data_IF_079443392205
#
_entry.id   IF_079443392205
#
_cell.length_a   1.000
_cell.length_b   1.000
_cell.length_c   1.000
_cell.angle_alpha   90.00
_cell.angle_beta   90.00
_cell.angle_gamma   90.00
#
_symmetry.space_group_name_H-M   'P 1'
#
loop_
_entity.id
_entity.type
_entity.pdbx_description
1 polymer ?
#
# COMPACT_ATOMS: atom_id res chain seq x y z
N UNK A 1 77.26 70.01 18.98
CA UNK A 1 77.13 68.68 19.77
C UNK A 1 75.75 68.96 20.03
N UNK A 2 74.58 68.53 19.51
CA UNK A 2 74.32 67.14 18.55
C UNK A 2 72.98 67.26 18.05
N UNK A 3 72.99 67.44 16.60
CA UNK A 3 71.72 67.52 15.82
C UNK A 3 71.65 65.99 15.28
N UNK A 4 70.89 65.50 15.56
CA UNK A 4 70.12 64.31 14.89
C UNK A 4 69.28 63.45 15.94
N UNK A 5 67.63 64.18 15.57
CA UNK A 5 66.83 62.75 16.10
C UNK A 5 65.37 63.75 15.68
N UNK A 6 65.00 63.06 13.60
CA UNK A 6 64.22 63.39 12.94
C UNK A 6 64.35 61.90 12.17
N UNK A 7 63.16 61.02 12.66
CA UNK A 7 62.25 60.35 11.73
C UNK A 7 62.98 59.70 10.77
N UNK A 8 63.22 58.39 11.22
CA UNK A 8 62.94 56.82 9.93
C UNK A 8 61.45 56.72 10.10
N UNK A 9 60.69 57.46 8.93
CA UNK A 9 59.85 56.69 8.27
C UNK A 9 59.64 56.02 7.43
N UNK A 10 59.63 54.44 7.84
CA UNK A 10 59.63 53.00 7.09
C UNK A 10 58.99 53.54 5.52
N UNK A 11 59.80 53.34 4.20
CA UNK A 11 58.94 52.83 3.32
C UNK A 11 58.51 51.79 3.77
N UNK A 12 56.47 51.93 3.47
CA UNK A 12 55.44 50.81 3.23
C UNK A 12 55.92 50.69 2.27
N UNK A 13 55.86 49.10 1.84
CA UNK A 13 55.82 48.71 0.08
C UNK A 13 54.50 48.51 -0.29
N UNK A 14 53.74 49.46 -0.93
CA UNK A 14 52.65 49.68 -1.70
C UNK A 14 51.92 48.66 -2.45
N UNK A 15 53.07 47.43 -2.78
CA UNK A 15 52.72 46.38 -3.34
C UNK A 15 51.93 45.27 -2.88
N UNK A 16 51.87 45.35 -2.08
CA UNK A 16 50.91 44.32 -0.97
C UNK A 16 49.11 44.82 -1.06
N UNK A 17 49.28 46.65 -0.66
CA UNK A 17 47.79 46.89 -1.57
C UNK A 17 47.23 46.98 -2.68
N UNK A 18 48.28 47.21 -3.77
CA UNK A 18 48.16 46.79 -4.95
C UNK A 18 47.74 45.54 -5.29
N UNK A 19 48.39 44.81 -5.10
CA UNK A 19 47.16 42.96 -5.10
C UNK A 19 46.87 43.11 -4.49
N UNK A 20 46.08 43.30 -2.79
CA UNK A 20 44.68 43.00 -2.33
C UNK A 20 43.68 43.97 -3.52
N UNK A 21 43.61 44.87 -3.77
CA UNK A 21 43.14 45.74 -4.81
C UNK A 21 42.64 44.75 -5.93
N UNK A 22 43.49 44.76 -6.90
CA UNK A 22 43.66 43.67 -7.65
C UNK A 22 42.86 42.45 -7.28
N UNK A 23 42.77 41.34 -6.16
CA UNK A 23 41.94 40.53 -6.07
C UNK A 23 40.15 41.36 -5.87
N UNK A 24 40.36 42.32 -5.09
CA UNK A 24 38.58 42.78 -4.55
C UNK A 24 38.07 43.42 -6.09
N UNK A 25 38.96 43.54 -7.15
CA UNK A 25 38.38 44.61 -8.27
C UNK A 25 37.48 43.83 -9.17
N UNK A 26 36.37 44.74 -9.29
CA UNK A 26 35.09 44.49 -9.75
C UNK A 26 35.14 43.45 -11.19
N UNK A 27 36.50 43.27 -11.42
CA UNK A 27 36.58 42.48 -13.02
C UNK A 27 36.97 41.51 -12.08
N UNK A 28 38.21 41.22 -11.33
CA UNK A 28 38.31 39.79 -11.06
C UNK A 28 37.53 39.38 -10.08
N UNK A 29 36.34 40.16 -9.44
CA UNK A 29 35.23 39.24 -8.68
C UNK A 29 34.25 38.60 -10.30
N UNK A 30 34.00 39.63 -10.93
CA UNK A 30 32.98 38.78 -12.43
C UNK A 30 33.94 37.96 -12.75
N UNK A 31 34.93 37.82 -13.01
CA UNK A 31 35.88 36.27 -13.59
C UNK A 31 35.43 35.46 -12.50
N UNK A 32 35.67 35.72 -11.02
CA UNK A 32 35.31 34.61 -10.43
C UNK A 32 34.45 34.06 -9.86
N UNK A 33 33.60 34.61 -9.80
CA UNK A 33 32.00 34.47 -10.03
C UNK A 33 31.85 33.50 -11.03
N UNK A 34 31.93 34.44 -12.61
CA UNK A 34 31.62 33.50 -13.85
C UNK A 34 32.30 32.03 -13.86
N UNK A 35 33.49 32.02 -13.37
CA UNK A 35 34.31 30.64 -12.95
C UNK A 35 33.26 29.80 -12.61
N UNK A 36 32.99 30.27 -11.12
CA UNK A 36 31.85 29.19 -10.50
C UNK A 36 30.95 29.18 -10.52
N UNK A 37 29.92 30.04 -11.78
CA UNK A 37 29.12 29.56 -12.53
C UNK A 37 29.36 28.32 -13.36
N UNK A 38 30.36 28.33 -14.08
CA UNK A 38 30.91 27.23 -15.10
C UNK A 38 30.93 25.98 -14.15
N UNK A 39 31.88 25.77 -12.98
CA UNK A 39 32.06 25.11 -12.49
C UNK A 39 30.74 24.17 -11.84
N UNK A 40 30.12 25.03 -10.98
CA UNK A 40 28.84 25.12 -10.80
C UNK A 40 27.52 23.91 -11.47
N UNK A 41 27.36 24.64 -13.01
CA UNK A 41 26.93 24.18 -14.07
C UNK A 41 27.13 22.99 -14.12
N UNK A 42 28.68 22.31 -14.27
CA UNK A 42 29.81 21.31 -14.55
C UNK A 42 29.09 19.99 -13.58
N UNK A 43 28.95 20.56 -12.20
CA UNK A 43 28.82 20.08 -11.17
C UNK A 43 27.31 19.67 -11.23
N UNK A 44 26.07 20.32 -11.68
CA UNK A 44 24.69 20.04 -11.97
C UNK A 44 24.71 19.00 -12.66
N UNK A 45 25.28 19.13 -14.11
CA UNK A 45 24.94 18.34 -15.04
C UNK A 45 25.32 16.88 -14.38
N UNK A 46 26.72 16.71 -14.03
CA UNK A 46 26.98 15.43 -13.50
C UNK A 46 25.88 14.69 -12.34
N UNK A 47 25.46 15.83 -11.26
CA UNK A 47 24.04 15.40 -10.55
C UNK A 47 22.85 14.66 -11.20
N UNK A 48 22.74 15.53 -12.62
CA UNK A 48 21.69 15.00 -13.57
C UNK A 48 21.42 14.22 -13.71
N UNK A 49 22.83 13.56 -14.35
CA UNK A 49 23.04 11.95 -14.91
C UNK A 49 22.87 10.62 -14.01
N UNK A 50 22.75 11.37 -12.89
CA UNK A 50 22.81 10.13 -12.03
C UNK A 50 21.40 10.14 -11.33
N UNK A 51 20.67 10.97 -11.55
CA UNK A 51 18.79 10.43 -11.56
C UNK A 51 18.47 9.94 -12.70
N UNK A 52 17.43 8.88 -12.13
CA UNK A 52 16.65 7.81 -12.85
C UNK A 52 15.73 9.22 -14.03
N UNK A 53 15.62 9.37 -14.79
CA UNK A 53 14.85 10.12 -15.78
C UNK A 53 13.29 10.02 -15.22
N UNK A 54 12.74 9.20 -14.37
CA UNK A 54 11.63 8.59 -13.80
C UNK A 54 11.48 9.43 -12.94
N UNK A 55 12.69 10.17 -11.99
CA UNK A 55 12.51 10.73 -10.76
C UNK A 55 13.32 11.99 -11.28
N UNK A 56 13.66 12.62 -12.48
CA UNK A 56 13.92 14.23 -12.69
C UNK A 56 12.77 15.10 -11.98
N UNK A 57 12.77 15.32 -11.12
CA UNK A 57 11.71 16.66 -10.41
C UNK A 57 11.52 17.49 -11.71
N UNK A 58 10.47 18.00 -11.96
CA UNK A 58 9.91 19.37 -12.74
C UNK A 58 10.97 20.02 -12.15
N UNK A 59 11.50 21.33 -12.61
CA UNK A 59 12.64 22.35 -12.50
C UNK A 59 11.46 23.22 -11.59
N UNK A 60 12.55 23.93 -10.26
CA UNK A 60 11.57 24.49 -9.32
C UNK A 60 10.52 25.67 -9.53
N UNK A 61 9.23 25.72 -9.25
CA UNK A 61 9.05 26.89 -9.73
C UNK A 61 9.10 27.90 -8.97
N UNK A 62 9.69 29.26 -10.02
CA UNK A 62 10.23 30.70 -9.14
C UNK A 62 9.24 31.58 -8.82
N UNK A 63 8.79 32.31 -7.57
CA UNK A 63 7.98 33.18 -7.37
C UNK A 63 8.79 34.59 -8.08
N UNK A 64 7.66 35.46 -8.64
CA UNK A 64 8.59 37.24 -9.39
C UNK A 64 9.60 37.27 -8.38
N UNK A 65 9.76 37.08 -7.29
CA UNK A 65 11.21 37.62 -6.64
C UNK A 65 11.94 36.57 -6.65
N UNK A 66 12.22 35.30 -7.41
CA UNK A 66 13.49 34.42 -8.03
C UNK A 66 13.48 33.64 -6.58
N UNK A 67 12.58 33.54 -5.34
CA UNK A 67 12.32 32.52 -4.47
C UNK A 67 11.85 31.29 -4.94
N UNK A 68 12.40 30.13 -4.20
CA UNK A 68 11.61 28.45 -4.94
C UNK A 68 10.15 28.88 -4.31
N UNK A 69 8.95 28.43 -4.75
CA UNK A 69 7.84 27.86 -3.95
C UNK A 69 7.79 26.31 -3.81
N UNK A 70 7.67 26.42 -2.22
CA UNK A 70 7.47 24.72 -1.90
C UNK A 70 6.27 23.51 -2.50
N UNK A 71 6.81 22.80 -3.08
CA UNK A 71 5.59 22.18 -3.51
C UNK A 71 5.44 20.52 -3.21
N UNK A 72 4.31 20.35 -3.07
CA UNK A 72 3.77 19.18 -1.84
C UNK A 72 4.75 18.00 -3.14
N UNK A 73 5.35 16.98 -2.24
CA UNK A 73 5.46 15.49 -3.11
C UNK A 73 4.56 14.60 -3.45
N UNK A 74 4.41 14.55 -4.97
CA UNK A 74 3.89 13.40 -5.10
C UNK A 74 3.25 12.04 -4.39
N UNK A 75 2.53 11.63 -3.81
CA UNK A 75 2.20 10.39 -2.86
C UNK A 75 2.29 8.82 -3.77
N UNK A 76 3.47 8.12 -3.84
CA UNK A 76 3.41 7.46 -4.51
C UNK A 76 2.12 6.46 -4.65
N UNK A 77 1.69 6.11 -3.20
CA UNK A 77 0.66 5.12 -2.59
C UNK A 77 -0.75 5.95 -3.75
N UNK A 78 -0.93 6.85 -3.47
CA UNK A 78 -2.07 7.98 -4.19
C UNK A 78 -1.93 8.05 -5.51
N UNK A 79 -0.95 8.14 -6.40
CA UNK A 79 -0.70 7.94 -8.13
C UNK A 79 -0.45 6.06 -8.47
N UNK A 80 -0.76 5.14 -7.65
CA UNK A 80 -0.42 4.00 -7.91
C UNK A 80 -2.03 3.17 -6.96
N UNK A 81 -2.81 3.55 -8.52
CA UNK A 81 -4.52 2.91 -7.94
C UNK A 81 -4.26 1.28 -7.66
N UNK A 82 -3.40 0.65 -8.75
CA UNK A 82 -3.13 -0.62 -8.78
C UNK A 82 -2.66 -1.24 -7.18
N UNK A 83 -2.02 -0.69 -6.77
CA UNK A 83 -1.22 -0.66 -5.67
C UNK A 83 -2.40 0.11 -4.29
N UNK A 84 -3.49 0.97 -4.51
CA UNK A 84 -4.59 0.69 -3.59
C UNK A 84 -5.85 -0.09 -3.90
N UNK A 85 -5.94 -0.74 -4.58
CA UNK A 85 -6.87 -1.91 -5.18
C UNK A 85 -6.19 -2.98 -4.40
N UNK A 86 -4.88 -3.84 -4.61
CA UNK A 86 -4.84 -4.54 -4.00
C UNK A 86 -4.86 -4.68 -2.41
N UNK A 87 -4.37 -3.19 -1.99
CA UNK A 87 -4.13 -3.10 -0.77
C UNK A 87 -5.57 -3.09 0.01
N UNK A 88 -6.90 -2.74 -0.53
CA UNK A 88 -8.22 -3.26 -0.40
C UNK A 88 -8.23 -4.26 -0.09
N UNK A 89 -7.94 -5.25 -1.48
CA UNK A 89 -8.47 -6.74 -1.52
C UNK A 89 -7.95 -7.19 -0.14
N UNK A 90 -6.52 -7.14 0.05
CA UNK A 90 -5.85 -7.92 0.74
C UNK A 90 -6.54 -7.44 2.25
N UNK A 91 -7.12 -6.21 2.69
CA UNK A 91 -7.38 -6.06 3.93
C UNK A 91 -8.83 -6.58 3.51
N UNK A 92 -9.78 -6.32 2.63
CA UNK A 92 -11.25 -7.26 2.88
C UNK A 92 -11.13 -9.32 3.23
N UNK A 93 -9.42 -9.36 2.51
CA UNK A 93 -9.41 -11.01 2.62
C UNK A 93 -9.21 -11.22 4.18
N UNK A 94 -8.51 -10.79 4.17
CA UNK A 94 -8.04 -10.59 6.07
C UNK A 94 -9.09 -10.94 6.74
N UNK A 95 -10.24 -9.65 6.59
CA UNK A 95 -11.28 -9.13 7.55
C UNK A 95 -12.16 -10.47 7.26
N UNK A 96 -12.27 -11.28 5.76
CA UNK A 96 -13.40 -12.44 5.81
C UNK A 96 -12.15 -14.02 5.98
N UNK A 97 -11.29 -13.82 6.83
CA UNK A 97 -10.51 -15.15 7.00
C UNK A 97 -10.09 -16.12 5.57
N UNK A 98 -10.36 -14.85 4.98
CA UNK A 98 -9.59 -15.91 3.36
C UNK A 98 -7.81 -15.54 3.54
N UNK A 99 -7.77 -16.50 3.65
CA UNK A 99 -5.79 -16.78 3.61
C UNK A 99 -5.39 -17.07 2.06
N UNK A 100 -5.30 -16.20 1.39
CA UNK A 100 -4.30 -16.26 0.00
C UNK A 100 -2.83 -16.92 -0.32
N UNK A 101 -1.67 -16.96 0.69
CA UNK A 101 -0.57 -17.15 0.80
C UNK A 101 -0.43 -18.62 1.01
N UNK A 102 -0.87 -19.20 1.55
CA UNK A 102 -1.06 -20.25 2.09
C UNK A 102 -1.91 -21.53 1.85
N UNK A 103 -2.97 -21.07 0.35
CA UNK A 103 -4.35 -22.14 0.14
C UNK A 103 -3.21 -23.62 -0.15
N UNK A 104 -3.72 -24.62 -0.28
CA UNK A 104 -3.19 -25.86 -0.77
C UNK A 104 -4.18 -25.71 -2.11
N UNK A 105 -3.18 -26.05 -3.20
CA UNK A 105 -4.25 -26.03 -4.69
C UNK A 105 -5.36 -26.87 -4.83
N UNK A 106 -6.24 -26.23 -5.40
CA UNK A 106 -7.42 -26.61 -5.66
C UNK A 106 -7.08 -28.14 -6.08
N UNK A 107 -6.69 -28.37 -6.96
CA UNK A 107 -6.06 -30.07 -6.80
C UNK A 107 -5.52 -30.58 -5.31
N UNK A 108 -5.05 -30.08 -4.37
CA UNK A 108 -4.76 -30.57 -3.34
C UNK A 108 -6.09 -30.83 -2.63
N UNK A 109 -6.85 -29.82 -2.36
CA UNK A 109 -8.19 -29.81 -1.51
C UNK A 109 -9.21 -30.70 -2.24
N UNK A 110 -9.01 -30.93 -3.54
CA UNK A 110 -10.27 -32.12 -4.13
C UNK A 110 -9.50 -33.68 -3.78
N UNK A 111 -8.20 -33.49 -3.87
CA UNK A 111 -7.12 -35.20 -3.72
C UNK A 111 -7.82 -35.26 -2.09
N UNK A 112 -7.48 -34.19 -0.71
CA UNK A 112 -8.02 -34.76 0.18
C UNK A 112 -9.55 -34.84 0.36
N UNK A 113 -10.16 -33.98 0.14
CA UNK A 113 -11.75 -34.32 -0.14
C UNK A 113 -12.29 -35.93 -0.65
N UNK A 114 -11.28 -36.43 -1.71
CA UNK A 114 -11.65 -37.71 -2.25
C UNK A 114 -10.83 -38.77 -1.26
N UNK A 115 -10.34 -38.37 -0.67
CA UNK A 115 -9.24 -39.62 0.66
C UNK A 115 -10.24 -39.77 1.41
N UNK A 116 -10.83 -38.71 1.70
CA UNK A 116 -11.94 -38.33 2.78
C UNK A 116 -12.78 -39.16 2.84
N UNK A 117 -13.34 -38.90 1.58
CA UNK A 117 -15.13 -39.47 1.14
C UNK A 117 -14.74 -41.02 0.87
N UNK A 118 -13.43 -41.26 0.67
CA UNK A 118 -12.99 -42.77 0.53
C UNK A 118 -12.86 -43.57 1.97
N UNK A 119 -12.35 -42.85 2.87
CA UNK A 119 -12.48 -43.10 4.16
C UNK A 119 -13.43 -43.15 4.89
N UNK A 120 -14.69 -42.32 5.02
CA UNK A 120 -15.66 -42.00 5.29
C UNK A 120 -16.55 -43.25 4.85
N UNK A 121 -16.67 -43.64 3.58
CA UNK A 121 -17.10 -44.80 2.41
C UNK A 121 -17.00 -46.01 3.51
N UNK A 122 -15.33 -46.01 3.48
CA UNK A 122 -14.91 -47.67 4.19
C UNK A 122 -15.41 -47.84 5.43
N UNK A 123 -15.65 -46.60 6.33
CA UNK A 123 -15.99 -46.60 7.72
C UNK A 123 -17.54 -47.08 7.72
N UNK A 124 -18.17 -46.38 7.00
CA UNK A 124 -19.83 -46.49 6.75
C UNK A 124 -20.09 -48.33 6.35
N UNK A 125 -19.24 -49.06 5.52
CA UNK A 125 -19.34 -50.08 5.19
C UNK A 125 -19.39 -50.89 6.47
N UNK A 126 -18.19 -50.61 7.04
CA UNK A 126 -17.37 -51.57 8.39
C UNK A 126 -18.49 -51.32 9.04
N UNK A 127 -19.18 -50.39 9.62
CA UNK A 127 -20.19 -50.31 10.38
C UNK A 127 -21.75 -50.88 10.04
N UNK A 128 -21.93 -50.80 8.68
CA UNK A 128 -23.25 -51.56 8.26
C UNK A 128 -22.74 -52.77 8.27
N UNK A 129 -21.68 -53.62 7.95
CA UNK A 129 -21.60 -54.98 8.18
C UNK A 129 -21.73 -55.69 9.47
N UNK A 130 -21.46 -54.44 10.46
CA UNK A 130 -21.64 -54.93 12.11
C UNK A 130 -22.69 -54.40 12.75
N UNK A 131 -23.90 -54.04 11.99
CA UNK A 131 -24.76 -53.58 12.37
C UNK A 131 -25.79 -54.68 12.51
N UNK A 132 -26.39 -55.30 13.82
CA UNK A 132 -27.00 -56.20 13.59
C UNK A 132 -28.20 -55.63 12.90
N UNK A 133 -29.17 -56.96 12.40
CA UNK A 133 -30.25 -56.45 11.14
C UNK A 133 -31.36 -56.22 12.24
N UNK A 134 -31.47 -56.23 13.35
CA UNK A 134 -32.45 -55.51 14.03
C UNK A 134 -32.37 -53.74 13.89
N UNK A 135 -30.99 -53.85 14.33
CA UNK A 135 -31.25 -51.95 14.50
C UNK A 135 -30.77 -51.64 13.06
N UNK A 136 -31.27 -52.09 11.86
CA UNK A 136 -31.03 -52.07 10.30
C UNK A 136 -32.74 -51.12 10.54
N UNK A 137 -33.17 -52.37 10.76
CA UNK A 137 -34.61 -52.32 10.78
C UNK A 137 -35.43 -51.27 11.46
N UNK A 138 -34.98 -51.17 12.70
CA UNK A 138 -35.29 -50.07 13.72
C UNK A 138 -34.99 -48.59 13.00
N UNK A 139 -33.44 -48.77 12.51
CA UNK A 139 -33.29 -47.51 11.81
C UNK A 139 -33.97 -46.92 10.40
N UNK A 140 -34.39 -47.85 9.65
CA UNK A 140 -35.29 -47.59 8.80
C UNK A 140 -36.36 -47.24 8.90
N UNK A 141 -37.24 -48.14 9.72
CA UNK A 141 -38.52 -47.64 10.77
C UNK A 141 -38.50 -46.13 11.50
N UNK A 142 -37.42 -45.53 12.30
CA UNK A 142 -37.16 -44.72 12.60
C UNK A 142 -36.77 -42.93 11.19
N UNK A 143 -36.19 -43.44 10.43
CA UNK A 143 -36.32 -42.48 9.24
C UNK A 143 -37.70 -42.60 8.44
N UNK A 144 -38.30 -43.61 7.72
CA UNK A 144 -39.46 -43.42 7.24
C UNK A 144 -40.41 -42.76 8.10
N UNK A 145 -40.67 -42.50 9.69
CA UNK A 145 -41.09 -41.84 10.28
C UNK A 145 -40.29 -40.13 10.36
N UNK A 146 -39.24 -39.65 10.22
CA UNK A 146 -38.86 -38.77 9.94
C UNK A 146 -38.96 -38.07 8.71
N UNK A 147 -38.99 -38.67 7.94
CA UNK A 147 -39.18 -38.21 6.64
C UNK A 147 -41.11 -37.70 6.31
N UNK A 148 -42.15 -38.64 6.81
CA UNK A 148 -43.12 -38.36 7.09
C UNK A 148 -43.39 -37.48 8.28
N UNK A 149 -42.38 -37.02 8.89
CA UNK A 149 -42.72 -35.76 9.83
C UNK A 149 -42.42 -34.48 9.02
N UNK A 150 -41.32 -34.89 7.94
CA UNK A 150 -40.57 -33.27 7.46
C UNK A 150 -42.19 -33.32 6.82
N UNK A 151 -42.44 -33.43 5.70
CA UNK A 151 -43.12 -33.65 4.73
C UNK A 151 -44.35 -32.76 5.39
N UNK A 152 -44.80 -32.35 6.88
CA UNK A 152 -45.82 -32.06 7.81
C UNK A 152 -45.26 -30.64 7.77
N UNK A 153 -44.06 -30.53 8.25
CA UNK A 153 -43.40 -29.51 8.64
C UNK A 153 -43.13 -28.86 7.67
N UNK A 154 -42.08 -28.78 6.36
CA UNK A 154 -42.44 -28.30 5.07
C UNK A 154 -43.36 -27.08 4.56
N UNK A 155 -44.82 -27.68 4.84
CA UNK A 155 -45.93 -26.55 4.88
C UNK A 155 -45.70 -25.25 6.15
N UNK A 156 -45.66 -25.82 6.76
CA UNK A 156 -45.35 -25.15 8.10
C UNK A 156 -43.90 -24.03 7.80
N UNK A 157 -42.86 -24.42 7.11
CA UNK A 157 -41.42 -23.74 6.99
C UNK A 157 -42.27 -23.02 6.20
N UNK A 158 -42.90 -22.86 5.15
CA UNK A 158 -43.10 -22.47 3.59
C UNK A 158 -43.99 -21.06 4.59
N UNK A 159 -44.66 -21.37 5.39
CA UNK A 159 -46.02 -20.40 5.90
C UNK A 159 -45.05 -19.62 7.11
N UNK A 160 -43.86 -20.00 7.44
CA UNK A 160 -42.93 -19.01 8.17
C UNK A 160 -41.78 -18.43 7.30
N UNK A 161 -42.00 -19.01 5.71
CA UNK A 161 -40.69 -17.95 5.04
C UNK A 161 -41.89 -17.04 4.62
N UNK A 162 -42.87 -17.53 4.08
CA UNK A 162 -43.96 -16.06 3.97
C UNK A 162 -44.25 -15.28 4.76
N UNK A 163 -44.30 -15.33 5.94
CA UNK A 163 -44.43 -14.57 7.35
C UNK A 163 -43.00 -13.56 6.98
N UNK A 164 -42.17 -14.15 7.14
CA UNK A 164 -40.97 -13.82 7.42
C UNK A 164 -40.48 -12.68 5.91
N UNK A 165 -40.76 -13.26 4.99
CA UNK A 165 -41.20 -11.76 4.01
C UNK A 165 -42.28 -10.87 3.94
N UNK A 166 -43.41 -11.58 4.07
CA UNK A 166 -44.22 -10.27 4.61
C UNK A 166 -43.94 -9.11 5.74
N UNK A 167 -43.07 -9.62 7.18
CA UNK A 167 -42.29 -9.03 7.72
C UNK A 167 -41.37 -8.03 7.35
N UNK A 168 -40.95 -8.40 6.64
CA UNK A 168 -39.09 -7.41 5.76
C UNK A 168 -40.19 -6.92 5.24
N UNK A 169 -41.17 -6.81 4.26
CA UNK A 169 -41.49 -5.74 3.36
C UNK A 169 -42.25 -5.09 4.14
N UNK A 170 -42.95 -5.05 5.38
CA UNK A 170 -43.66 -4.13 6.07
C UNK A 170 -42.54 -3.39 6.71
N UNK A 171 -41.46 -3.77 6.89
CA UNK A 171 -40.10 -2.78 7.70
C UNK A 171 -39.71 -2.24 6.93
N UNK A 172 -39.51 -2.28 5.59
CA UNK A 172 -39.14 -1.80 4.08
C UNK A 172 -40.27 -0.04 4.25
N UNK A 173 -41.62 -0.27 4.54
CA UNK A 173 -42.61 0.28 4.20
C UNK A 173 -42.34 1.83 5.41
N UNK A 174 -42.53 0.92 6.55
CA UNK A 174 -42.53 2.09 7.84
C UNK A 174 -40.71 2.96 7.83
N UNK A 175 -39.73 2.50 7.29
CA UNK A 175 -38.68 3.48 7.55
C UNK A 175 -38.45 4.02 6.20
N UNK A 176 -39.50 4.46 5.36
CA UNK A 176 -39.36 4.88 4.05
C UNK A 176 -40.64 6.12 4.38
N UNK A 177 -41.44 6.56 5.17
CA UNK A 177 -42.39 7.16 5.78
C UNK A 177 -41.73 8.58 6.82
N UNK A 178 -40.26 7.95 6.99
CA UNK A 178 -40.08 8.81 8.45
C UNK A 178 -38.82 9.94 7.48
#
# INVERSE_FOLDING_TARGET
MDVRAFREVGLHDLTKDELDIKANSIDHLRTKLESHDIVKLRKFEKLSTMIPDSDRTSEPILNEGGMIIPKKLPNPVKENIERQNLHRELLFNQKIGKNVLNQKSELQRALEKQKDNLARKKLDDHIAAQTPELEKVIADRVKRLQSSHEDKNEDDKVINKELLQMRMNLKTRTDANK
#
